data_IF_377601089329
#
_entry.id   IF_377601089329
#
_cell.length_a   1.000
_cell.length_b   1.000
_cell.length_c   1.000
_cell.angle_alpha   90.00
_cell.angle_beta   90.00
_cell.angle_gamma   90.00
#
_symmetry.space_group_name_H-M   'P 1'
#
loop_
_entity.id
_entity.type
_entity.pdbx_description
1 polymer ?
#
# COMPACT_ATOMS: atom_id res chain seq x y z
N UNK A 1 -7.79 22.31 -1.62
CA UNK A 1 -6.57 22.37 -0.91
C UNK A 1 -5.26 23.06 -2.32
N UNK A 2 -4.21 23.97 -1.56
CA UNK A 2 -3.85 24.92 -2.58
C UNK A 2 -2.50 23.56 -2.12
N UNK A 3 -1.55 23.93 -3.06
CA UNK A 3 -0.50 22.51 -2.75
C UNK A 3 0.59 22.49 -1.54
N UNK A 4 0.63 24.35 -1.35
CA UNK A 4 1.04 23.87 0.62
C UNK A 4 0.46 23.41 1.65
N UNK A 5 -0.75 23.30 1.06
CA UNK A 5 -1.37 22.25 2.04
C UNK A 5 -1.27 20.85 1.99
N UNK A 6 -1.36 20.50 0.67
CA UNK A 6 -0.98 19.06 0.45
C UNK A 6 0.32 18.58 0.95
N UNK A 7 1.09 19.40 0.79
CA UNK A 7 2.95 18.89 1.26
C UNK A 7 2.84 19.21 2.72
N UNK A 8 1.83 20.33 3.08
CA UNK A 8 2.03 20.12 4.67
C UNK A 8 1.37 18.71 5.35
N UNK A 9 0.60 17.98 4.46
CA UNK A 9 -0.46 17.31 5.04
C UNK A 9 0.40 15.91 5.22
N UNK A 10 1.36 16.12 3.83
CA UNK A 10 1.67 14.90 3.24
C UNK A 10 2.87 14.44 4.87
N UNK A 11 3.88 15.68 4.66
CA UNK A 11 4.83 15.78 6.07
C UNK A 11 4.10 15.59 7.84
N UNK A 12 2.92 15.95 7.48
CA UNK A 12 2.15 15.19 9.04
C UNK A 12 1.84 14.31 8.86
N UNK A 13 1.93 13.31 7.77
CA UNK A 13 1.45 12.08 7.46
C UNK A 13 2.75 11.31 8.12
N UNK A 14 3.71 11.46 7.74
CA UNK A 14 5.24 11.23 8.33
C UNK A 14 5.76 11.46 9.36
N UNK A 15 5.15 12.38 9.84
CA UNK A 15 5.85 12.81 11.44
C UNK A 15 4.70 12.27 12.68
N UNK A 16 3.52 12.78 11.62
CA UNK A 16 1.96 12.33 13.16
C UNK A 16 1.04 11.87 12.06
N UNK A 17 1.39 10.60 11.96
CA UNK A 17 0.70 9.60 11.47
C UNK A 17 -0.55 9.34 12.35
N UNK A 18 -0.67 9.43 12.99
CA UNK A 18 -1.97 9.19 14.02
C UNK A 18 -2.62 10.49 13.52
N UNK A 19 -2.08 11.29 13.83
CA UNK A 19 -2.72 12.66 13.67
C UNK A 19 -3.48 12.90 12.46
N UNK A 20 -2.53 12.55 11.41
CA UNK A 20 -3.27 12.64 10.03
C UNK A 20 -4.23 11.89 10.07
N UNK A 21 -4.58 10.66 10.06
CA UNK A 21 -5.62 9.81 10.16
C UNK A 21 -6.82 9.88 10.75
N UNK A 22 -6.61 10.45 11.85
CA UNK A 22 -7.76 11.25 12.74
C UNK A 22 -8.18 12.29 11.59
N UNK A 23 -7.13 13.16 11.20
CA UNK A 23 -7.61 14.22 10.05
C UNK A 23 -8.23 13.95 9.06
N UNK A 24 -7.65 12.74 8.64
CA UNK A 24 -8.56 12.20 6.85
C UNK A 24 -9.85 11.38 7.60
N UNK A 25 -10.01 10.79 8.85
CA UNK A 25 -11.60 10.26 9.24
C UNK A 25 -12.24 11.30 9.58
N UNK A 26 -12.16 12.62 10.40
CA UNK A 26 -12.95 13.76 10.33
C UNK A 26 -12.84 14.22 9.14
N UNK A 27 -13.16 14.25 8.41
CA UNK A 27 -13.38 14.30 6.74
C UNK A 27 -14.53 13.82 6.38
N UNK A 28 -14.99 12.88 6.94
CA UNK A 28 -16.28 12.18 6.85
C UNK A 28 -16.41 12.44 5.86
N UNK A 29 -15.79 12.20 4.35
CA UNK A 29 -15.81 11.88 3.41
C UNK A 29 -17.06 10.58 3.24
N UNK A 30 -18.25 11.38 1.55
CA UNK A 30 -19.11 10.46 1.46
C UNK A 30 -18.56 9.18 0.62
N UNK A 31 -18.89 7.77 0.29
CA UNK A 31 -18.62 6.16 0.11
C UNK A 31 -17.94 6.84 -1.29
N UNK A 32 -18.75 7.55 -2.04
CA UNK A 32 -18.17 7.54 -3.36
C UNK A 32 -17.01 8.14 -3.45
N UNK A 33 -16.48 9.07 -2.95
CA UNK A 33 -15.70 10.21 -2.74
C UNK A 33 -14.29 8.88 -2.35
N UNK A 34 -14.47 8.17 -1.33
CA UNK A 34 -13.68 6.94 -0.79
C UNK A 34 -13.27 6.09 -1.61
N UNK A 35 -14.17 5.68 -2.76
CA UNK A 35 -14.37 4.79 -3.85
C UNK A 35 -13.72 5.94 -4.98
N UNK A 36 -13.41 7.14 -5.49
CA UNK A 36 -12.48 8.18 -6.06
C UNK A 36 -11.18 7.72 -5.73
N UNK A 37 -10.97 7.93 -4.52
CA UNK A 37 -9.69 8.33 -4.09
C UNK A 37 -9.26 6.62 -4.40
N UNK A 38 -9.65 5.38 -3.95
CA UNK A 38 -9.04 4.44 -4.24
C UNK A 38 -8.80 4.28 -6.15
N UNK A 39 -9.93 4.30 -6.92
CA UNK A 39 -9.83 4.49 -8.31
C UNK A 39 -8.36 5.26 -8.43
N UNK A 40 -8.34 6.45 -8.27
CA UNK A 40 -7.44 7.56 -8.90
C UNK A 40 -6.26 6.27 -8.42
N UNK A 41 -5.84 6.43 -6.90
CA UNK A 41 -4.49 5.68 -6.64
C UNK A 41 -4.06 4.62 -7.05
N UNK A 42 -5.09 3.41 -7.56
CA UNK A 42 -4.52 2.06 -8.27
C UNK A 42 -4.66 2.34 -9.56
N UNK A 43 -5.12 3.54 -10.56
CA UNK A 43 -5.13 3.84 -11.55
C UNK A 43 -3.77 4.76 -12.22
N UNK A 44 -3.22 5.48 -10.92
CA UNK A 44 -1.99 6.03 -10.57
C UNK A 44 -0.43 5.17 -10.73
N UNK A 45 -1.13 4.32 -9.60
CA UNK A 45 0.02 3.41 -9.10
C UNK A 45 0.66 2.55 -10.78
N UNK A 46 -0.92 1.25 -11.08
CA UNK A 46 -0.36 0.69 -12.61
C UNK A 46 -0.14 1.86 -13.44
N UNK A 47 -0.12 3.27 -13.73
CA UNK A 47 0.29 3.70 -14.77
C UNK A 47 2.06 4.05 -14.48
N UNK A 48 2.18 4.28 -13.10
CA UNK A 48 3.72 4.19 -12.42
C UNK A 48 4.57 3.11 -12.83
N UNK A 49 3.83 1.92 -12.70
CA UNK A 49 4.55 0.64 -12.97
C UNK A 49 4.92 0.53 -13.70
N UNK A 50 3.62 0.47 -15.28
CA UNK A 50 3.98 0.47 -16.21
C UNK A 50 4.94 1.32 -17.25
N UNK A 51 4.87 2.51 -16.83
CA UNK A 51 6.01 3.87 -16.81
C UNK A 51 7.11 3.27 -16.61
N UNK A 52 7.53 2.86 -15.38
CA UNK A 52 9.36 2.72 -15.06
C UNK A 52 9.48 1.03 -15.61
N UNK A 53 8.65 0.44 -16.40
CA UNK A 53 8.90 -1.03 -16.70
C UNK A 53 9.16 -0.95 -18.08
N UNK A 54 8.52 0.23 -18.60
CA UNK A 54 9.17 0.52 -20.10
C UNK A 54 10.49 1.47 -20.12
N UNK A 55 10.49 2.17 -18.98
CA UNK A 55 12.07 3.17 -18.50
C UNK A 55 13.16 2.18 -18.76
N UNK A 56 13.07 1.15 -17.57
CA UNK A 56 13.49 0.03 -17.50
C UNK A 56 14.15 -0.58 -18.17
N UNK A 57 13.05 -1.41 -18.99
CA UNK A 57 13.55 -2.28 -20.28
C UNK A 57 14.36 -1.51 -21.27
N UNK A 58 14.20 -0.18 -21.41
CA UNK A 58 15.28 0.64 -22.41
C UNK A 58 16.64 0.71 -21.66
N UNK A 59 16.49 0.89 -20.76
CA UNK A 59 18.05 1.06 -19.96
C UNK A 59 18.49 -0.42 -19.56
N UNK A 60 17.96 -1.56 -19.84
CA UNK A 60 19.31 -2.75 -19.84
C UNK A 60 18.80 -3.17 -21.27
N UNK A 61 18.58 -2.48 -22.30
CA UNK A 61 18.55 -3.19 -23.53
C UNK A 61 18.00 -4.82 -24.00
N UNK A 62 16.87 -5.09 -22.65
CA UNK A 62 15.95 -6.14 -23.08
C UNK A 62 14.72 -5.62 -23.54
N UNK A 63 13.94 -6.18 -24.15
CA UNK A 63 12.30 -6.51 -24.64
C UNK A 63 11.84 -6.66 -23.33
N UNK A 64 10.69 -5.45 -22.91
CA UNK A 64 9.88 -5.52 -21.71
C UNK A 64 9.33 -7.00 -21.77
N UNK A 65 9.45 -7.57 -20.49
CA UNK A 65 9.15 -8.81 -19.82
C UNK A 65 7.52 -9.40 -20.32
N UNK A 66 7.82 -10.65 -20.11
CA UNK A 66 6.47 -10.94 -20.87
C UNK A 66 4.83 -10.42 -20.39
N UNK A 67 4.44 -9.45 -21.11
CA UNK A 67 3.12 -9.01 -21.06
C UNK A 67 1.75 -9.59 -20.04
N UNK A 68 2.09 -9.45 -18.50
CA UNK A 68 1.41 -9.74 -17.35
C UNK A 68 0.46 -8.70 -18.07
N UNK A 69 -0.98 -9.08 -18.19
CA UNK A 69 -1.97 -8.50 -18.13
C UNK A 69 -2.22 -6.87 -17.61
N UNK A 70 -1.79 -5.53 -17.83
CA UNK A 70 -1.84 -4.34 -17.26
C UNK A 70 -3.00 -4.30 -16.38
N UNK A 71 -3.87 -4.94 -17.40
CA UNK A 71 -5.32 -4.90 -16.43
C UNK A 71 -5.56 -6.10 -14.94
N UNK A 72 -4.70 -7.39 -15.50
CA UNK A 72 -4.63 -8.18 -14.23
C UNK A 72 -3.99 -7.59 -12.97
N UNK A 73 -2.78 -7.26 -12.94
CA UNK A 73 -1.72 -6.50 -12.25
C UNK A 73 -2.78 -4.94 -11.88
N UNK A 74 -3.32 -4.63 -12.14
CA UNK A 74 -4.59 -3.43 -11.13
C UNK A 74 -5.45 -4.05 -10.79
N UNK A 75 -6.57 -4.88 -11.51
CA UNK A 75 -7.43 -6.25 -10.49
C UNK A 75 -6.61 -6.23 -9.17
N UNK A 76 -5.93 -6.79 -9.14
CA UNK A 76 -5.14 -7.19 -8.35
C UNK A 76 -4.72 -6.65 -7.18
N UNK A 77 -3.76 -5.13 -7.62
CA UNK A 77 -4.13 -4.25 -7.12
C UNK A 77 -4.75 -3.22 -6.36
N UNK A 78 -5.86 -3.40 -6.74
CA UNK A 78 -7.35 -2.71 -6.11
C UNK A 78 -7.79 -4.15 -5.23
N UNK A 79 -8.11 -5.49 -5.58
CA UNK A 79 -8.01 -6.38 -4.52
C UNK A 79 -7.37 -6.51 -3.07
N UNK A 80 -5.55 -5.45 -3.28
CA UNK A 80 -5.34 -5.92 -2.02
C UNK A 80 -5.63 -4.30 -1.08
N UNK A 81 -6.07 -3.52 -1.67
CA UNK A 81 -6.55 -2.33 -1.05
C UNK A 81 -7.80 -2.81 -0.63
N UNK A 82 -8.33 -3.11 -1.00
CA UNK A 82 -9.62 -3.82 -0.55
C UNK A 82 -9.59 -4.61 0.49
N UNK A 83 -8.24 -5.41 0.35
CA UNK A 83 -8.40 -6.43 1.32
C UNK A 83 -7.62 -5.87 2.85
N UNK A 84 -6.70 -4.95 2.57
CA UNK A 84 -5.90 -4.07 3.39
C UNK A 84 -7.13 -3.15 4.62
N UNK A 85 -8.01 -2.78 3.73
CA UNK A 85 -8.94 -1.57 4.43
C UNK A 85 -9.87 -2.73 5.17
N UNK A 86 -10.31 -3.93 4.50
CA UNK A 86 -11.05 -5.03 5.37
C UNK A 86 -10.35 -5.80 6.30
N UNK A 87 -9.24 -6.12 6.32
CA UNK A 87 -8.08 -6.39 6.94
C UNK A 87 -8.23 -5.42 8.51
N UNK A 88 -7.56 -4.16 8.11
CA UNK A 88 -7.12 -3.24 9.23
C UNK A 88 -8.83 -2.96 10.17
N UNK A 89 -9.88 -2.52 9.14
CA UNK A 89 -11.01 -2.81 10.25
C UNK A 89 -11.59 -4.11 11.11
N UNK A 90 -11.39 -5.27 10.27
CA UNK A 90 -12.15 -6.81 10.36
C UNK A 90 -11.37 -7.02 11.73
N UNK A 91 -9.62 -7.17 11.30
CA UNK A 91 -9.28 -7.74 12.66
C UNK A 91 -8.75 -6.78 13.85
N UNK A 92 -9.07 -5.43 13.46
CA UNK A 92 -8.82 -4.67 14.25
C UNK A 92 -10.19 -4.35 15.25
N UNK A 93 -11.56 -4.97 14.61
CA UNK A 93 -12.66 -5.12 15.45
C UNK A 93 -12.53 -6.35 16.37
N UNK A 94 -12.15 -7.43 16.06
CA UNK A 94 -12.05 -8.34 16.56
C UNK A 94 -10.94 -8.66 17.72
N UNK A 95 -10.21 -7.58 17.60
CA UNK A 95 -9.05 -7.27 18.64
C UNK A 95 -9.93 -6.43 19.44
N UNK A 96 -11.06 -6.01 19.70
CA UNK A 96 -11.83 -4.58 20.42
C UNK A 96 -11.71 -3.21 20.00
N UNK A 97 -11.12 -3.39 19.01
CA UNK A 97 -10.93 -1.78 17.87
C UNK A 97 -12.30 -1.48 17.67
N UNK A 98 -12.59 -0.03 17.41
CA UNK A 98 -13.85 0.95 16.61
C UNK A 98 -13.89 1.22 15.37
N UNK A 99 -12.59 0.08 14.37
CA UNK A 99 -13.16 0.90 13.45
C UNK A 99 -13.71 0.37 12.27
N UNK A 100 -14.02 1.57 11.16
CA UNK A 100 -14.76 1.04 10.21
C UNK A 100 -14.25 1.08 9.12
N UNK A 101 -15.22 0.04 8.46
CA UNK A 101 -14.70 -0.43 6.77
C UNK A 101 -14.27 0.94 6.01
N UNK A 102 -15.03 1.95 5.72
CA UNK A 102 -15.60 3.28 5.34
C UNK A 102 -14.10 3.89 5.42
N UNK A 103 -13.82 4.24 7.26
CA UNK A 103 -12.57 4.88 7.51
C UNK A 103 -11.51 4.02 6.94
N UNK A 104 -10.85 2.62 7.02
CA UNK A 104 -10.23 2.06 6.35
C UNK A 104 -9.82 2.14 4.76
N UNK A 105 -10.43 2.39 4.40
CA UNK A 105 -10.50 2.42 3.14
C UNK A 105 -10.19 3.54 2.79
N UNK A 106 -10.26 4.90 3.50
CA UNK A 106 -9.19 5.95 3.10
C UNK A 106 -8.22 6.07 3.09
N UNK A 107 -8.19 5.35 4.53
CA UNK A 107 -6.60 5.21 5.34
C UNK A 107 -5.51 4.38 4.31
N UNK A 108 -6.10 3.16 4.16
CA UNK A 108 -4.94 2.50 2.37
C UNK A 108 -5.20 3.40 1.60
N UNK A 109 -6.56 3.97 1.23
CA UNK A 109 -5.96 4.93 -0.34
C UNK A 109 -4.77 5.97 -0.21
N UNK A 110 -4.66 6.44 1.66
CA UNK A 110 -3.54 7.76 1.74
C UNK A 110 -2.75 6.89 1.86
N UNK A 111 -2.39 5.68 2.50
CA UNK A 111 -1.15 5.06 2.50
C UNK A 111 -0.52 4.53 1.21
N UNK A 112 -1.29 4.10 0.15
CA UNK A 112 -0.89 4.04 -1.21
C UNK A 112 -0.43 5.07 -2.37
N UNK A 113 -1.03 6.35 -1.95
CA UNK A 113 -1.23 7.27 -2.47
C UNK A 113 0.20 7.91 -1.74
N UNK A 114 0.87 7.86 -0.44
CA UNK A 114 2.10 8.68 -0.13
C UNK A 114 3.13 7.20 -0.15
N UNK A 115 3.05 6.59 -0.55
CA UNK A 115 3.71 4.92 -1.28
C UNK A 115 3.89 5.43 -2.75
N UNK A 116 3.18 5.65 -3.23
CA UNK A 116 3.06 6.38 -4.70
C UNK A 116 4.05 7.38 -5.19
N UNK A 117 3.81 8.52 -4.03
CA UNK A 117 4.71 10.13 -4.05
C UNK A 117 6.33 9.00 -3.79
N UNK A 118 6.72 8.77 -3.26
CA UNK A 118 7.97 7.53 -2.55
C UNK A 118 8.42 6.65 -4.12
N UNK A 119 7.81 6.22 -4.30
CA UNK A 119 7.90 5.03 -5.81
C UNK A 119 8.66 5.97 -6.79
N UNK A 120 7.75 7.40 -6.98
CA UNK A 120 8.01 8.47 -7.90
C UNK A 120 9.41 8.98 -7.41
N UNK A 121 9.41 9.74 -6.98
CA UNK A 121 11.18 9.74 -5.89
C UNK A 121 12.29 8.77 -5.97
N UNK A 122 12.07 7.51 -6.20
CA UNK A 122 12.81 6.81 -6.23
C UNK A 122 13.15 6.24 -7.62
N UNK A 123 12.72 6.24 -8.41
CA UNK A 123 12.48 6.23 -9.98
C UNK A 123 13.64 7.60 -10.04
N UNK A 124 13.43 8.30 -9.58
CA UNK A 124 13.81 9.45 -10.30
C UNK A 124 15.56 9.51 -9.74
N UNK A 125 15.33 8.63 -8.38
CA UNK A 125 17.00 8.12 -7.68
C UNK A 125 17.51 7.55 -8.32
N UNK A 126 17.03 6.26 -9.00
CA UNK A 126 18.12 5.43 -9.61
C UNK A 126 18.42 5.51 -10.98
N UNK A 127 17.40 6.45 -11.50
CA UNK A 127 18.26 7.59 -12.70
C UNK A 127 19.53 8.00 -12.62
N UNK A 128 20.02 8.25 -11.10
CA UNK A 128 21.12 9.27 -10.93
C UNK A 128 21.85 8.28 -10.25
N UNK A 129 21.57 7.49 -9.58
CA UNK A 129 22.27 6.43 -8.62
C UNK A 129 21.68 5.06 -8.62
N UNK A 130 21.80 4.03 -9.79
CA UNK A 130 20.86 2.69 -9.22
C UNK A 130 21.51 2.43 -7.88
N UNK A 131 21.90 2.14 -7.54
CA UNK A 131 22.55 1.25 -5.96
C UNK A 131 21.55 1.55 -5.12
N UNK A 132 21.17 2.99 -5.02
CA UNK A 132 20.30 3.75 -3.91
C UNK A 132 18.69 3.31 -4.00
N UNK A 133 18.69 2.81 -5.35
CA UNK A 133 16.97 2.17 -5.50
C UNK A 133 16.57 0.95 -4.27
N UNK A 134 17.57 0.23 -4.11
CA UNK A 134 17.46 -0.92 -3.56
C UNK A 134 17.15 -0.32 -1.74
N UNK A 135 17.63 0.83 -1.48
CA UNK A 135 17.85 1.02 -0.33
C UNK A 135 16.20 2.22 -0.36
N UNK A 136 15.61 2.73 -1.20
CA UNK A 136 14.30 3.77 -1.56
C UNK A 136 13.61 2.20 -1.08
N UNK A 137 13.13 1.04 -2.30
CA UNK A 137 12.26 -0.05 -1.46
C UNK A 137 12.34 -0.35 -0.30
N UNK A 138 13.98 -0.69 0.35
CA UNK A 138 13.45 -0.88 1.78
C UNK A 138 12.73 0.14 2.93
N UNK A 139 12.95 1.21 2.47
CA UNK A 139 12.46 2.70 2.76
C UNK A 139 11.28 2.61 2.69
N UNK A 140 10.46 2.18 1.48
CA UNK A 140 8.92 2.17 1.54
C UNK A 140 8.53 1.21 2.24
N UNK A 141 9.08 -0.13 2.10
CA UNK A 141 8.66 -1.50 3.21
C UNK A 141 8.18 -0.54 4.28
N UNK A 142 9.85 -0.26 5.31
CA UNK A 142 9.62 0.73 6.32
C UNK A 142 8.48 1.66 6.70
N UNK A 143 8.14 2.27 5.81
CA UNK A 143 7.26 3.21 5.72
C UNK A 143 5.88 2.76 5.62
N UNK A 144 5.37 1.92 4.65
CA UNK A 144 4.12 1.00 4.60
C UNK A 144 3.91 0.56 6.08
N UNK A 145 4.62 -0.05 6.60
CA UNK A 145 4.74 -0.86 7.99
C UNK A 145 4.29 0.29 9.03
N UNK A 146 5.00 1.08 8.95
CA UNK A 146 5.26 2.05 10.07
C UNK A 146 3.69 2.95 9.69
N UNK A 147 3.16 3.49 8.68
CA UNK A 147 1.81 4.10 8.91
C UNK A 147 0.61 2.80 8.73
N UNK A 148 1.07 1.61 8.59
CA UNK A 148 -0.51 0.53 8.60
C UNK A 148 -0.21 0.88 10.09
N UNK A 149 0.69 0.03 10.59
CA UNK A 149 0.47 0.75 12.39
C UNK A 149 0.08 1.59 12.84
N UNK A 150 -0.06 2.85 12.54
CA UNK A 150 -0.08 3.47 12.99
C UNK A 150 -1.57 4.37 12.57
N UNK A 151 -1.44 3.83 11.17
CA UNK A 151 -3.63 4.35 10.95
C UNK A 151 -4.12 3.18 11.30
N UNK A 152 -3.81 1.80 11.76
CA UNK A 152 -4.65 0.43 12.24
C UNK A 152 -4.93 1.16 13.85
N UNK A 153 -3.63 1.59 14.64
CA UNK A 153 -3.83 2.28 16.07
C UNK A 153 -4.97 3.54 15.88
N UNK A 154 -4.65 4.56 15.70
CA UNK A 154 -5.75 5.57 15.27
C UNK A 154 -7.18 5.34 14.94
N UNK A 155 -7.36 4.41 13.71
CA UNK A 155 -8.88 3.99 13.50
C UNK A 155 -9.69 3.29 14.37
N UNK A 156 -8.94 2.10 15.08
CA UNK A 156 -9.17 1.33 16.23
C UNK A 156 -9.24 1.83 17.13
N UNK A 157 -8.39 2.71 18.00
CA UNK A 157 -8.46 3.86 19.15
C UNK A 157 -7.85 2.96 19.91
N UNK A 158 -6.53 1.78 19.20
CA UNK A 158 -5.43 1.55 20.18
C UNK A 158 -4.36 2.34 20.96
N UNK A 159 -4.01 1.90 21.84
CA UNK A 159 -3.09 3.22 22.71
C UNK A 159 -1.76 2.17 22.88
N UNK A 160 -1.70 0.81 23.07
CA UNK A 160 -0.51 -0.46 22.92
C UNK A 160 -0.12 -0.19 21.30
N UNK A 161 1.00 0.52 20.99
CA UNK A 161 1.60 0.19 19.42
C UNK A 161 2.02 -0.44 18.77
N UNK A 162 2.87 -1.49 20.41
CA UNK A 162 3.36 -2.65 20.05
C UNK A 162 2.59 -3.92 20.13
N UNK A 163 1.72 -4.25 20.24
CA UNK A 163 0.64 -4.68 20.04
C UNK A 163 -0.06 -4.86 18.98
N UNK A 164 -0.45 -3.75 18.26
CA UNK A 164 -0.65 -3.17 17.10
C UNK A 164 0.03 -3.57 16.23
N UNK A 165 1.80 -3.48 16.35
CA UNK A 165 2.67 -3.81 15.50
C UNK A 165 2.60 -5.05 15.32
N UNK A 166 2.81 -5.95 16.24
CA UNK A 166 2.65 -7.41 16.18
C UNK A 166 1.91 -8.07 15.58
N UNK A 167 0.36 -7.21 15.56
CA UNK A 167 -0.56 -8.22 14.79
C UNK A 167 -0.49 -7.98 13.55
N UNK A 168 -0.69 -6.73 13.08
CA UNK A 168 -0.03 -6.15 12.15
C UNK A 168 0.66 -7.20 11.03
N UNK A 169 1.93 -7.30 11.96
CA UNK A 169 3.12 -8.18 11.12
C UNK A 169 2.78 -9.44 11.03
N UNK A 170 1.87 -10.07 12.29
CA UNK A 170 1.37 -11.56 12.13
C UNK A 170 0.09 -11.69 10.90
N UNK A 171 -0.81 -10.87 10.80
CA UNK A 171 -1.70 -10.36 9.81
C UNK A 171 -1.15 -10.43 8.41
N UNK A 172 -0.09 -10.27 8.37
CA UNK A 172 0.49 -9.54 6.79
C UNK A 172 1.16 -10.86 6.71
N UNK A 173 2.14 -11.32 7.57
CA UNK A 173 2.70 -12.94 7.09
C UNK A 173 1.70 -14.17 6.93
N UNK A 174 0.36 -13.92 7.93
CA UNK A 174 -0.32 -15.09 7.98
C UNK A 174 -1.34 -15.26 6.44
N UNK A 175 -1.68 -13.88 6.25
CA UNK A 175 -2.33 -13.61 4.98
C UNK A 175 -1.74 -13.55 3.54
N UNK A 176 -0.03 -13.53 3.25
CA UNK A 176 0.64 -13.50 1.96
C UNK A 176 1.30 -15.72 2.30
N UNK A 177 1.28 -15.92 3.42
CA UNK A 177 1.22 -17.53 3.31
C UNK A 177 -0.31 -18.01 3.10
N UNK A 178 -1.41 -18.03 3.13
CA UNK A 178 -2.84 -18.52 2.78
C UNK A 178 -3.12 -18.17 1.68
N UNK A 179 -2.38 -16.88 0.86
CA UNK A 179 -2.33 -16.39 -0.53
C UNK A 179 -1.70 -17.38 -1.10
N UNK A 180 -0.41 -17.73 -1.10
CA UNK A 180 0.77 -18.75 -1.05
C UNK A 180 0.53 -20.17 -1.39
N UNK A 181 -0.09 -20.35 -0.27
CA UNK A 181 -0.76 -22.11 -0.33
C UNK A 181 -1.90 -21.94 -1.14
N UNK A 182 -3.19 -21.20 -1.47
CA UNK A 182 -4.42 -21.15 -2.26
C UNK A 182 -3.47 -20.72 -3.68
N UNK A 183 -2.85 -20.28 -3.86
CA UNK A 183 -2.27 -20.32 -5.42
C UNK A 183 -0.73 -21.32 -5.68
N UNK A 184 -0.60 -21.94 -4.42
CA UNK A 184 0.08 -23.34 -5.11
C UNK A 184 -1.25 -24.52 -5.16
N UNK A 185 -2.25 -24.67 -4.28
CA UNK A 185 -3.23 -25.75 -4.43
C UNK A 185 -4.21 -25.65 -5.69
N UNK A 186 -4.32 -24.15 -6.29
CA UNK A 186 -4.82 -23.95 -7.30
C UNK A 186 -4.44 -24.01 -8.78
N UNK A 187 -3.18 -24.65 -8.85
CA UNK A 187 -1.84 -24.58 -10.19
C UNK A 187 -1.37 -23.49 -10.69
N UNK A 188 -1.38 -22.49 -9.91
CA UNK A 188 -1.52 -21.32 -10.52
C UNK A 188 0.58 -20.84 -10.63
N UNK A 189 1.31 -21.68 -9.58
CA UNK A 189 2.58 -21.86 -9.66
C UNK A 189 3.07 -23.31 -10.28
N UNK A 190 3.78 -23.29 -11.37
CA UNK A 190 4.51 -24.32 -11.54
C UNK A 190 5.22 -25.18 -9.94
N UNK A 191 4.60 -26.37 -9.61
CA UNK A 191 5.56 -26.84 -8.55
C UNK A 191 6.88 -27.41 -9.34
N UNK A 192 8.16 -26.82 -9.14
CA UNK A 192 9.40 -27.09 -9.57
C UNK A 192 9.91 -28.71 -9.52
N UNK A 193 9.81 -29.33 -11.06
CA UNK A 193 9.44 -30.83 -11.17
C UNK A 193 10.80 -31.63 -10.73
N UNK A 194 12.23 -30.79 -9.88
CA UNK A 194 13.35 -31.36 -9.68
C UNK A 194 13.42 -31.32 -8.60
N UNK A 195 13.41 -32.86 -8.27
CA UNK A 195 13.95 -33.43 -6.69
C UNK A 195 14.86 -34.90 -7.45
#
# INVERSE_FOLDING_TARGET
>A
MNMADFRAFVLTSLRYPQEAARMLMALNLPMSVRWLAVGAVVTLSAALGTAAEIVFAAARGTEAGPNVAPMAMAALQFGLVLYGAWAMSFFGRMMGGRGTFPDALILVAWIEALLLIGQTLQIFVMLLIPILSFVGSMALIVLLFWLLIHFTAALNGFTNMVKVGVAVILIFIGSGMLAGTLLVSLGFVPVPQNM
#
